data_IF_659845387351
#
_entry.id   IF_659845387351
#
_cell.length_a   1.000
_cell.length_b   1.000
_cell.length_c   1.000
_cell.angle_alpha   90.00
_cell.angle_beta   90.00
_cell.angle_gamma   90.00
#
_symmetry.space_group_name_H-M   'P 1'
#
loop_
_entity.id
_entity.type
_entity.pdbx_description
1 polymer ?
#
# COMPACT_ATOMS: atom_id res chain seq x y z
N UNK A 1 7.12 7.97 -10.45
CA UNK A 1 5.45 8.40 -9.94
C UNK A 1 5.07 9.65 -9.58
N UNK A 2 3.97 9.99 -9.73
CA UNK A 2 2.87 11.01 -8.75
C UNK A 2 2.36 10.50 -7.61
N UNK A 3 2.92 11.48 -6.63
CA UNK A 3 2.07 11.05 -5.02
C UNK A 3 2.70 11.69 -4.29
N UNK A 4 1.73 11.63 -3.00
CA UNK A 4 0.62 11.01 -2.57
C UNK A 4 -0.53 11.79 -3.04
N UNK A 5 -1.51 11.76 -3.94
CA UNK A 5 -2.82 12.53 -4.13
C UNK A 5 -4.04 12.15 -3.36
N UNK A 6 -4.61 12.96 -2.82
CA UNK A 6 -5.79 12.37 -1.49
C UNK A 6 -7.02 12.36 -2.63
N UNK A 7 -7.68 11.61 -2.00
CA UNK A 7 -9.04 11.58 -2.72
C UNK A 7 -10.20 11.04 -2.00
N UNK A 8 -11.40 10.92 -1.87
CA UNK A 8 -12.86 10.89 -1.01
C UNK A 8 -11.79 11.22 0.53
N UNK A 9 -11.07 12.12 0.65
CA UNK A 9 -10.61 12.94 2.24
C UNK A 9 -10.94 14.21 1.86
N UNK A 10 -11.94 14.60 3.48
CA UNK A 10 -12.30 16.05 3.74
C UNK A 10 -10.84 16.27 3.48
N UNK A 11 -9.69 16.13 3.77
CA UNK A 11 -8.61 16.86 3.77
C UNK A 11 -8.15 17.49 2.59
N UNK A 12 -8.66 16.34 1.40
CA UNK A 12 -8.09 16.69 0.03
C UNK A 12 -8.02 17.76 -0.99
N UNK A 13 -7.68 18.27 -1.57
CA UNK A 13 -7.61 19.11 -2.85
C UNK A 13 -8.84 19.09 -3.45
N UNK A 14 -9.46 18.05 -3.20
CA UNK A 14 -10.60 17.61 -4.26
C UNK A 14 -10.48 17.43 -5.91
N UNK A 15 -9.20 17.04 -6.03
CA UNK A 15 -9.34 17.01 -7.64
C UNK A 15 -10.55 16.23 -8.47
N UNK A 16 -10.51 17.09 -9.53
CA UNK A 16 -12.20 16.69 -10.56
C UNK A 16 -11.56 15.40 -11.05
N UNK A 17 -12.29 14.86 -11.87
CA UNK A 17 -11.87 13.60 -12.45
C UNK A 17 -11.13 13.72 -13.63
N UNK A 18 -11.45 15.18 -14.56
CA UNK A 18 -10.47 15.31 -15.51
C UNK A 18 -9.07 16.08 -14.88
N UNK A 19 -9.10 16.45 -13.97
CA UNK A 19 -7.71 16.87 -12.88
C UNK A 19 -7.08 15.34 -12.90
N UNK A 20 -7.13 14.10 -12.27
CA UNK A 20 -6.97 13.00 -12.49
C UNK A 20 -6.42 12.54 -13.32
N UNK A 21 -7.03 12.66 -14.59
CA UNK A 21 -7.25 11.99 -15.59
C UNK A 21 -6.25 12.84 -16.38
N UNK A 22 -5.47 14.03 -16.27
CA UNK A 22 -4.33 14.53 -17.08
C UNK A 22 -3.03 14.14 -16.11
N UNK A 23 -3.45 14.34 -14.86
CA UNK A 23 -2.33 13.86 -13.76
C UNK A 23 -1.58 12.65 -14.21
N UNK A 24 -2.29 11.40 -14.50
CA UNK A 24 -2.24 9.98 -14.75
C UNK A 24 -1.93 10.20 -15.87
N UNK A 25 -2.35 10.88 -17.29
CA UNK A 25 -1.29 10.37 -18.81
C UNK A 25 0.07 11.06 -18.68
N UNK A 26 -0.31 12.21 -17.82
CA UNK A 26 1.24 12.83 -17.63
C UNK A 26 2.24 12.20 -17.02
N UNK A 27 1.69 11.22 -15.77
CA UNK A 27 2.93 10.30 -15.00
C UNK A 27 3.51 9.26 -15.86
N UNK A 28 2.17 8.67 -16.55
CA UNK A 28 2.27 7.26 -17.76
C UNK A 28 3.27 7.62 -18.44
N UNK A 29 2.97 9.22 -19.08
CA UNK A 29 4.08 9.44 -20.25
C UNK A 29 5.41 9.53 -19.79
N UNK A 30 5.42 10.48 -18.96
CA UNK A 30 6.94 10.32 -18.07
C UNK A 30 7.01 9.60 -17.84
N UNK A 31 6.95 8.13 -17.08
CA UNK A 31 7.07 6.74 -16.82
C UNK A 31 7.59 6.12 -18.21
N UNK A 32 7.14 6.06 -19.77
CA UNK A 32 7.23 5.44 -20.33
C UNK A 32 8.49 5.93 -21.29
N UNK A 33 9.08 7.73 -21.05
CA UNK A 33 9.68 8.16 -21.76
C UNK A 33 11.06 8.34 -21.04
N UNK A 34 10.69 7.92 -19.59
CA UNK A 34 12.46 7.59 -18.35
C UNK A 34 12.43 6.26 -18.33
N UNK A 35 11.70 5.61 -18.83
CA UNK A 35 11.72 3.91 -18.60
C UNK A 35 11.31 3.59 -17.21
N UNK A 36 10.70 4.56 -16.75
CA UNK A 36 10.02 4.09 -15.11
C UNK A 36 8.82 3.72 -14.65
N UNK A 37 8.12 3.63 -13.82
CA UNK A 37 7.09 3.32 -13.59
C UNK A 37 5.64 4.27 -14.04
N UNK A 38 5.60 5.45 -14.09
CA UNK A 38 4.91 6.62 -14.75
C UNK A 38 3.75 6.23 -13.47
N UNK A 39 3.33 5.68 -11.90
CA UNK A 39 2.27 5.44 -11.15
C UNK A 39 1.40 6.62 -10.57
N UNK A 40 0.39 6.28 -10.42
CA UNK A 40 -0.71 7.51 -9.56
C UNK A 40 -0.54 7.17 -8.34
N UNK A 41 -0.29 7.41 -6.99
CA UNK A 41 -0.24 6.71 -5.51
C UNK A 41 -1.49 7.76 -5.19
N UNK A 42 -2.57 6.72 -5.19
CA UNK A 42 -3.43 7.88 -4.19
C UNK A 42 -3.75 7.61 -2.65
N UNK A 43 -4.07 8.52 -2.09
CA UNK A 43 -4.13 8.44 -0.46
C UNK A 43 -6.21 8.32 -0.44
N UNK A 44 -6.52 7.21 -0.24
CA UNK A 44 -7.93 7.04 0.33
C UNK A 44 -8.39 7.69 1.72
N UNK A 45 -9.46 8.44 1.48
CA UNK A 45 -10.01 8.67 2.65
C UNK A 45 -11.05 7.87 3.03
N UNK A 46 -12.17 8.29 4.12
CA UNK A 46 -13.10 7.45 4.45
C UNK A 46 -14.44 7.43 3.83
N UNK A 47 -14.50 8.88 2.98
CA UNK A 47 -15.67 9.43 2.50
C UNK A 47 -15.79 8.43 1.45
N UNK A 48 -17.83 8.20 1.68
CA UNK A 48 -18.28 7.25 0.70
C UNK A 48 -17.60 6.99 -0.59
N UNK A 49 -17.51 8.11 -1.51
CA UNK A 49 -17.28 7.90 -2.81
C UNK A 49 -15.83 7.14 -2.76
N UNK A 50 -14.98 6.46 -2.43
CA UNK A 50 -14.02 5.60 -1.94
C UNK A 50 -13.23 5.81 -2.83
N UNK A 51 -13.17 4.67 -3.89
CA UNK A 51 -12.64 4.12 -5.58
C UNK A 51 -13.29 4.57 -6.61
N UNK A 52 -14.77 5.09 -6.58
CA UNK A 52 -15.60 5.45 -7.48
C UNK A 52 -15.10 6.02 -8.64
N UNK A 53 -14.06 7.08 -8.57
CA UNK A 53 -14.02 8.59 -9.60
C UNK A 53 -12.84 7.10 -10.18
N UNK A 54 -11.62 6.61 -9.89
CA UNK A 54 -11.01 5.87 -10.46
C UNK A 54 -11.66 4.89 -10.91
N UNK A 55 -12.40 4.13 -10.55
CA UNK A 55 -13.10 3.38 -11.87
C UNK A 55 -13.81 3.34 -12.56
N UNK A 56 -14.08 4.95 -12.74
CA UNK A 56 -15.07 5.71 -13.39
C UNK A 56 -13.95 5.91 -14.27
N UNK A 57 -12.63 6.62 -13.82
CA UNK A 57 -11.89 6.66 -15.35
C UNK A 57 -11.41 5.70 -16.24
N UNK A 58 -11.11 4.54 -15.45
CA UNK A 58 -10.76 3.51 -15.97
C UNK A 58 -11.76 2.97 -17.49
N UNK A 59 -13.02 2.38 -16.43
CA UNK A 59 -14.25 2.80 -17.38
C UNK A 59 -13.99 3.86 -18.77
N UNK A 60 -14.13 4.94 -18.66
CA UNK A 60 -14.17 5.95 -19.70
C UNK A 60 -13.43 6.01 -20.23
N UNK A 61 -11.79 5.63 -20.12
CA UNK A 61 -10.48 6.02 -20.73
C UNK A 61 -9.61 4.90 -20.99
N UNK A 62 -8.84 5.04 -21.76
CA UNK A 62 -7.79 4.08 -22.30
C UNK A 62 -6.42 4.01 -20.92
N UNK A 63 -6.59 5.07 -20.02
CA UNK A 63 -5.48 4.29 -18.94
C UNK A 63 -6.32 3.71 -18.02
N UNK A 64 -4.88 2.42 -17.95
CA UNK A 64 -5.13 1.50 -17.25
C UNK A 64 -5.07 1.26 -15.69
N UNK A 65 -5.76 0.35 -15.24
CA UNK A 65 -6.47 -0.17 -13.52
C UNK A 65 -4.64 0.30 -13.34
N UNK A 66 -3.54 -0.49 -13.88
CA UNK A 66 -2.56 -0.65 -12.95
C UNK A 66 -1.40 0.81 -13.09
N UNK A 67 -2.43 1.49 -13.22
CA UNK A 67 -1.67 3.66 -13.21
C UNK A 67 -1.99 3.89 -11.87
N UNK A 68 -3.34 3.63 -11.33
CA UNK A 68 -3.52 4.13 -9.92
C UNK A 68 -2.77 2.76 -8.89
N UNK A 69 -2.01 3.52 -8.16
CA UNK A 69 -2.32 2.59 -6.43
C UNK A 69 -2.59 3.00 -5.74
N UNK A 70 -4.06 3.09 -5.09
CA UNK A 70 -4.93 3.37 -4.15
C UNK A 70 -4.31 2.93 -2.96
N UNK A 71 -3.87 3.63 -1.56
CA UNK A 71 -3.52 3.15 -0.56
C UNK A 71 -4.41 3.40 0.28
N UNK A 72 -4.42 2.74 1.21
CA UNK A 72 -5.35 2.72 3.17
C UNK A 72 -6.62 2.30 2.67
N UNK A 73 -6.57 1.24 1.62
CA UNK A 73 -7.72 0.14 1.40
C UNK A 73 -8.23 -0.23 2.46
N UNK A 74 -7.79 -0.86 3.38
CA UNK A 74 -7.91 -1.55 4.58
C UNK A 74 -8.51 -0.18 5.78
N UNK A 75 -8.56 1.38 5.61
CA UNK A 75 -9.37 2.08 6.23
C UNK A 75 -10.71 1.89 7.07
N UNK A 76 -11.51 1.07 5.89
CA UNK A 76 -12.75 1.01 6.22
C UNK A 76 -12.97 -0.31 5.66
N UNK A 77 -14.06 -1.31 6.01
CA UNK A 77 -14.83 -2.43 5.04
C UNK A 77 -15.01 -1.95 3.89
N UNK A 78 -16.05 -0.78 4.02
CA UNK A 78 -16.26 -0.62 2.19
C UNK A 78 -15.37 -0.28 1.01
N UNK A 79 -14.44 0.49 1.76
CA UNK A 79 -12.94 0.51 0.95
C UNK A 79 -12.53 -0.57 0.54
N UNK A 80 -12.44 -1.83 1.44
CA UNK A 80 -11.97 -2.78 1.13
C UNK A 80 -12.47 -3.36 0.01
N UNK A 81 -13.95 -3.14 -0.03
CA UNK A 81 -14.70 -4.10 -0.75
C UNK A 81 -15.16 -3.50 -2.39
N UNK A 82 -14.55 -2.49 -2.46
CA UNK A 82 -14.26 -1.43 -3.68
C UNK A 82 -12.71 -1.73 -4.23
N UNK A 83 -11.95 -1.78 -2.85
CA UNK A 83 -10.29 -2.41 -3.24
C UNK A 83 -10.52 -3.86 -4.18
N UNK A 84 -11.39 -4.46 -3.59
CA UNK A 84 -11.23 -6.17 -4.58
C UNK A 84 -11.86 -5.89 -5.47
N UNK A 85 -13.36 -5.42 -5.96
CA UNK A 85 -13.77 -5.00 -7.04
C UNK A 85 -12.70 -4.17 -7.91
N UNK A 86 -12.06 -3.50 -7.94
CA UNK A 86 -10.91 -2.68 -8.26
C UNK A 86 -9.90 -3.66 -8.90
N UNK A 87 -9.08 -4.77 -7.77
CA UNK A 87 -8.44 -5.78 -8.53
C UNK A 87 -9.15 -6.79 -9.59
N UNK A 88 -10.32 -7.12 -9.54
CA UNK A 88 -11.01 -7.42 -10.31
C UNK A 88 -11.19 -6.99 -11.71
N UNK A 89 -10.80 -5.63 -11.87
CA UNK A 89 -11.02 -4.59 -12.63
C UNK A 89 -9.28 -4.89 -13.54
N UNK A 90 -8.63 -5.51 -13.02
CA UNK A 90 -6.56 -5.37 -13.30
C UNK A 90 -5.93 -4.39 -12.09
N UNK A 91 -6.42 -3.73 -11.35
CA UNK A 91 -5.53 -3.17 -10.50
C UNK A 91 -5.24 -3.61 -9.45
N UNK A 92 -4.09 -2.53 -8.73
CA UNK A 92 -3.45 -3.18 -7.70
C UNK A 92 -3.81 -2.03 -6.28
N UNK A 93 -3.56 -2.78 -5.22
CA UNK A 93 -4.18 -1.92 -3.70
C UNK A 93 -3.05 -2.27 -2.92
N UNK A 94 -3.16 -1.07 -1.96
CA UNK A 94 -2.21 -0.84 -1.32
C UNK A 94 -2.41 -0.93 0.16
N UNK A 95 -2.14 -2.21 1.29
CA UNK A 95 -2.89 -1.77 2.38
C UNK A 95 -2.02 -1.23 3.38
N UNK A 96 -2.08 -0.69 4.69
CA UNK A 96 -1.23 0.43 5.07
C UNK A 96 -1.22 -0.58 6.45
N UNK A 97 0.05 -0.89 6.81
CA UNK A 97 0.47 -1.30 8.27
C UNK A 97 -0.05 -0.56 9.45
N UNK A 98 -0.32 -1.15 10.30
CA UNK A 98 -0.54 -0.69 11.96
C UNK A 98 -1.50 0.16 12.01
N UNK A 99 -2.78 0.00 11.37
CA UNK A 99 -3.79 0.01 11.18
C UNK A 99 -4.91 -1.53 12.56
N UNK A 100 -5.74 -0.35 13.69
CA UNK A 100 -6.00 -1.27 14.32
C UNK A 100 -7.38 -0.90 14.37
N UNK A 101 -8.07 -1.76 14.58
CA UNK A 101 -10.19 -1.47 15.18
C UNK A 101 -9.93 -1.00 16.96
N UNK A 102 -10.30 0.52 16.57
CA UNK A 102 -10.36 1.18 17.81
C UNK A 102 -11.88 1.94 18.12
N UNK A 103 -11.68 2.85 19.10
CA UNK A 103 -13.31 3.72 19.36
C UNK A 103 -13.22 4.60 18.32
N UNK A 104 -11.99 5.29 18.01
CA UNK A 104 -12.13 6.30 17.22
C UNK A 104 -12.10 5.91 15.68
N UNK A 105 -11.56 4.14 15.04
CA UNK A 105 -11.81 3.80 14.06
C UNK A 105 -12.31 2.74 13.88
N UNK A 106 -13.98 2.31 14.17
CA UNK A 106 -14.14 1.12 14.25
C UNK A 106 -14.28 0.10 13.03
N UNK A 107 -14.48 0.93 12.05
CA UNK A 107 -14.56 0.35 10.66
C UNK A 107 -13.36 -0.14 10.13
N UNK A 108 -11.72 0.33 11.04
CA UNK A 108 -10.41 -0.17 10.64
C UNK A 108 -10.61 -1.18 10.30
N UNK A 109 -9.81 -2.07 9.23
CA UNK A 109 -9.15 -3.81 9.25
C UNK A 109 -7.83 -3.55 9.53
N UNK A 110 -7.79 -4.33 10.40
CA UNK A 110 -5.77 -4.14 10.54
C UNK A 110 -5.84 -5.25 9.43
N UNK A 111 -4.35 -4.84 9.21
CA UNK A 111 -3.75 -5.23 7.96
C UNK A 111 -3.47 -6.67 7.39
N UNK A 112 -2.96 -7.58 8.41
CA UNK A 112 -2.97 -9.24 8.21
C UNK A 112 -5.07 -9.46 8.05
N UNK A 113 -5.56 -8.92 9.10
CA UNK A 113 -7.29 -9.41 8.27
C UNK A 113 -7.37 -9.33 7.10
N UNK A 114 -7.46 -7.98 6.55
CA UNK A 114 -7.78 -7.73 5.22
C UNK A 114 -6.84 -8.16 3.87
N UNK A 115 -5.93 -8.63 4.03
CA UNK A 115 -4.87 -9.17 3.54
C UNK A 115 -6.07 -10.63 3.24
N UNK A 116 -5.75 -11.64 4.59
CA UNK A 116 -7.08 -12.39 4.24
C UNK A 116 -8.56 -12.31 3.61
N UNK A 117 -8.91 -11.65 3.97
CA UNK A 117 -10.18 -10.82 3.32
C UNK A 117 -10.31 -11.01 1.79
N UNK A 118 -9.37 -10.33 1.26
CA UNK A 118 -8.64 -10.23 -0.09
C UNK A 118 -8.49 -11.57 -1.06
N UNK A 119 -7.76 -12.55 0.03
CA UNK A 119 -7.16 -13.90 -0.52
C UNK A 119 -8.59 -14.53 -0.67
N UNK A 120 -9.08 -14.70 0.45
CA UNK A 120 -10.81 -16.00 0.67
C UNK A 120 -12.00 -14.93 -0.87
N UNK A 121 -11.68 -13.94 -1.28
CA UNK A 121 -11.98 -13.14 -2.18
C UNK A 121 -11.86 -13.11 -3.19
N UNK A 122 -10.69 -13.83 -3.30
CA UNK A 122 -10.17 -14.71 -5.18
C UNK A 122 -9.15 -13.48 -5.45
N UNK A 123 -8.44 -12.58 -4.48
CA UNK A 123 -7.63 -11.73 -5.26
C UNK A 123 -6.37 -12.14 -5.14
N UNK A 124 -5.64 -11.80 -6.30
CA UNK A 124 -4.51 -12.27 -6.97
C UNK A 124 -3.45 -11.80 -5.48
N UNK A 125 -2.56 -12.29 -4.83
CA UNK A 125 -1.49 -12.11 -4.04
C UNK A 125 -0.80 -11.16 -4.90
N UNK A 126 -0.42 -10.85 -6.04
CA UNK A 126 0.30 -10.42 -7.02
C UNK A 126 -0.20 -8.99 -6.97
N UNK A 127 -1.50 -8.72 -6.87
CA UNK A 127 -2.16 -7.43 -6.62
C UNK A 127 -2.17 -6.45 -5.77
N UNK A 128 -1.69 -6.96 -4.79
CA UNK A 128 -1.45 -6.74 -3.26
C UNK A 128 -0.25 -5.88 -2.71
N UNK A 129 -0.42 -4.38 -2.15
CA UNK A 129 1.30 -4.54 -1.73
C UNK A 129 1.12 -4.07 0.03
N UNK A 130 1.71 -3.93 0.46
CA UNK A 130 1.65 -3.18 1.73
C UNK A 130 2.62 -2.29 2.38
N UNK A 131 2.35 -0.84 2.89
CA UNK A 131 3.03 -0.28 3.37
C UNK A 131 3.10 0.61 4.57
N UNK A 132 3.88 1.26 5.32
CA UNK A 132 3.53 1.42 6.36
C UNK A 132 3.34 3.09 6.99
N UNK A 133 2.74 3.60 5.61
CA UNK A 133 2.82 4.88 5.86
C UNK A 133 3.75 5.43 6.42
N UNK A 134 4.90 5.39 6.77
CA UNK A 134 6.25 5.56 7.65
C UNK A 134 6.29 7.18 7.53
N UNK A 135 6.45 7.80 8.35
CA UNK A 135 6.99 9.61 8.16
C UNK A 135 5.72 10.32 7.67
N UNK A 136 4.82 9.65 7.77
CA UNK A 136 2.89 10.28 7.66
C UNK A 136 2.96 10.67 8.92
N UNK A 137 1.92 11.77 8.88
CA UNK A 137 1.31 12.45 9.75
C UNK A 137 0.17 11.54 10.50
N UNK A 138 0.15 11.35 11.56
CA UNK A 138 -0.61 10.85 12.64
C UNK A 138 -1.92 12.06 13.27
N UNK A 139 -2.60 12.32 13.38
CA UNK A 139 -2.96 13.78 13.90
C UNK A 139 -3.90 13.13 15.63
N UNK A 140 -3.64 13.47 16.43
CA UNK A 140 -4.80 13.48 17.62
C UNK A 140 -5.58 14.43 17.76
N UNK A 141 -6.39 14.25 17.76
CA UNK A 141 -8.21 14.93 18.19
C UNK A 141 -8.11 14.95 19.85
N UNK A 142 -8.69 16.20 19.70
CA UNK A 142 -9.63 16.39 21.20
C UNK A 142 -11.00 16.18 21.04
N UNK A 143 -11.80 16.63 21.95
CA UNK A 143 -12.95 15.51 22.03
C UNK A 143 -14.09 16.62 21.29
N UNK A 144 -13.35 18.11 21.21
CA UNK A 144 -14.05 18.81 19.88
C UNK A 144 -13.55 18.77 18.27
N UNK A 145 -12.50 17.69 18.15
CA UNK A 145 -12.17 18.06 16.66
C UNK A 145 -10.85 18.81 16.47
N UNK A 146 -10.25 19.45 17.70
CA UNK A 146 -8.97 20.23 17.43
C UNK A 146 -7.92 19.37 17.43
N UNK A 147 -6.97 19.43 16.72
CA UNK A 147 -5.36 18.96 16.73
C UNK A 147 -4.63 19.02 18.17
N UNK A 148 -4.89 18.14 19.28
CA UNK A 148 -4.18 18.27 20.12
C UNK A 148 -2.82 18.15 19.79
N UNK A 149 -2.34 17.07 18.95
CA UNK A 149 -0.61 16.38 18.46
C UNK A 149 -0.99 16.28 17.24
N UNK A 150 0.56 15.92 16.69
CA UNK A 150 0.72 15.35 15.67
C UNK A 150 1.58 14.02 15.86
N UNK A 151 1.86 13.26 15.94
CA UNK A 151 2.78 11.96 15.90
C UNK A 151 3.43 12.22 14.34
N UNK A 152 4.47 10.56 14.38
CA UNK A 152 4.50 10.29 12.65
C UNK A 152 4.23 8.77 13.02
N UNK A 153 3.92 7.98 11.80
CA UNK A 153 4.00 6.81 11.59
C UNK A 153 5.15 5.79 11.54
N UNK A 154 5.37 4.89 12.31
CA UNK A 154 6.26 3.87 12.37
C UNK A 154 6.54 3.14 11.58
N UNK A 155 7.81 3.02 10.82
CA UNK A 155 8.07 2.12 9.71
C UNK A 155 7.85 0.55 10.11
N UNK A 156 8.34 0.61 11.77
CA UNK A 156 8.32 -0.86 12.12
C UNK A 156 6.77 -1.52 12.22
N UNK A 157 5.92 -1.03 12.41
CA UNK A 157 4.87 -1.94 12.33
C UNK A 157 4.58 -2.33 10.92
N UNK A 158 5.33 -2.24 9.55
CA UNK A 158 5.42 -3.10 8.60
C UNK A 158 5.68 -4.69 8.88
N UNK A 159 7.04 -4.53 9.66
CA UNK A 159 7.10 -5.91 9.83
C UNK A 159 6.52 -6.78 11.24
N UNK A 160 5.86 -5.90 11.70
CA UNK A 160 4.87 -6.65 12.82
C UNK A 160 3.58 -7.18 12.52
N UNK A 161 2.96 -6.17 11.84
CA UNK A 161 1.65 -6.97 10.61
C UNK A 161 2.19 -8.18 9.35
N UNK A 162 3.48 -7.80 8.74
CA UNK A 162 3.66 -9.25 8.23
C UNK A 162 3.86 -10.46 9.48
N UNK A 163 4.58 -10.75 10.48
CA UNK A 163 4.33 -11.38 11.69
C UNK A 163 2.70 -11.90 12.38
N UNK A 164 2.13 -10.85 12.09
CA UNK A 164 0.57 -11.09 12.79
C UNK A 164 0.09 -12.19 11.25
N UNK A 165 0.81 -11.81 9.77
CA UNK A 165 -0.10 -12.47 9.43
C UNK A 165 0.24 -13.90 8.80
N UNK A 166 1.32 -14.24 9.35
CA UNK A 166 1.78 -15.31 9.92
C UNK A 166 1.16 -16.33 10.95
N UNK A 167 0.90 -15.54 12.34
CA UNK A 167 0.58 -16.01 13.08
C UNK A 167 -0.70 -16.08 13.07
N UNK A 168 -1.50 -15.29 13.05
CA UNK A 168 -3.07 -15.43 12.98
C UNK A 168 -4.11 -15.48 12.15
N UNK A 169 -3.38 -15.94 10.97
CA UNK A 169 -4.03 -15.78 9.45
C UNK A 169 -3.66 -17.39 8.96
N UNK A 170 -2.38 -18.08 9.69
CA UNK A 170 -1.78 -18.96 8.69
C UNK A 170 -1.51 -18.73 7.39
N UNK A 171 -1.27 -17.13 7.04
CA UNK A 171 -1.12 -17.13 5.70
C UNK A 171 1.13 -17.46 5.13
N UNK A 172 1.15 -18.32 4.42
CA UNK A 172 2.42 -18.62 4.21
C UNK A 172 3.89 -17.54 4.06
N UNK A 173 4.56 -17.73 4.85
CA UNK A 173 5.79 -16.19 5.07
C UNK A 173 5.61 -15.89 3.66
N UNK A 174 6.27 -17.13 2.67
CA UNK A 174 6.31 -16.82 0.97
C UNK A 174 5.78 -15.70 0.49
N UNK A 175 4.40 -16.33 0.96
CA UNK A 175 3.13 -15.32 0.19
C UNK A 175 3.01 -13.79 0.80
N UNK A 176 3.00 -13.71 2.30
CA UNK A 176 2.72 -12.53 2.86
C UNK A 176 3.98 -11.75 2.66
N UNK A 177 5.48 -12.17 2.30
CA UNK A 177 6.42 -11.44 2.11
C UNK A 177 6.53 -10.60 0.65
N UNK A 178 5.99 -11.11 -0.26
CA UNK A 178 5.28 -10.65 -1.81
C UNK A 178 4.95 -9.36 -1.41
N UNK A 179 3.94 -9.08 -0.63
CA UNK A 179 3.42 -7.63 -0.28
C UNK A 179 4.08 -6.64 -0.11
N UNK A 180 5.30 -6.76 0.11
CA UNK A 180 6.55 -5.73 1.03
C UNK A 180 7.72 -6.24 0.21
N UNK A 181 7.63 -7.22 -0.82
CA UNK A 181 8.89 -7.12 -1.46
C UNK A 181 8.54 -7.04 -3.03
N UNK A 182 8.44 -8.48 -3.48
CA UNK A 182 8.30 -8.50 -5.10
C UNK A 182 7.30 -7.50 -5.50
N UNK A 183 6.08 -7.16 -4.86
CA UNK A 183 4.94 -6.60 -5.22
C UNK A 183 5.33 -4.95 -5.28
N UNK A 184 5.81 -4.82 -4.58
CA UNK A 184 5.81 -2.90 -4.04
C UNK A 184 7.20 -2.69 -5.46
N UNK A 185 8.08 -3.71 -5.43
CA UNK A 185 9.28 -3.97 -6.73
C UNK A 185 8.87 -4.17 -8.17
N UNK A 186 7.62 -4.67 -8.32
CA UNK A 186 6.90 -4.67 -10.00
C UNK A 186 6.18 -3.25 -9.96
N UNK A 187 5.43 -3.05 -8.89
CA UNK A 187 4.65 -1.75 -9.08
C UNK A 187 6.10 -0.53 -9.64
N UNK A 188 6.90 -0.24 -8.97
CA UNK A 188 7.61 0.59 -9.73
C UNK A 188 8.62 0.28 -10.07
N UNK A 189 8.70 -0.98 -11.19
CA UNK A 189 9.59 -1.47 -12.05
C UNK A 189 10.98 -1.22 -11.89
N UNK A 190 11.53 -1.43 -10.77
CA UNK A 190 12.66 -2.43 -9.86
C UNK A 190 12.77 -3.90 -9.64
N UNK A 191 12.03 -4.62 -10.02
CA UNK A 191 12.08 -5.85 -10.25
C UNK A 191 12.69 -6.31 -11.23
N UNK A 192 13.66 -5.92 -12.03
CA UNK A 192 15.32 -6.17 -12.28
C UNK A 192 16.03 -6.39 -11.25
N UNK A 193 16.05 -5.53 -10.13
CA UNK A 193 17.08 -5.68 -9.03
C UNK A 193 16.98 -6.00 -7.41
N UNK A 194 15.18 -5.65 -7.23
CA UNK A 194 15.01 -5.66 -6.01
C UNK A 194 13.41 -6.57 -5.97
N UNK A 195 13.68 -7.22 -4.55
CA UNK A 195 12.56 -7.61 -4.76
C UNK A 195 12.11 -9.09 -4.30
N UNK A 196 13.82 -9.47 -4.44
CA UNK A 196 14.02 -10.95 -4.64
C UNK A 196 15.33 -11.41 -4.21
N UNK A 197 15.72 -12.59 -4.25
CA UNK A 197 17.16 -12.72 -3.72
C UNK A 197 17.46 -13.68 -4.76
N UNK A 198 17.89 -13.19 -5.93
CA UNK A 198 18.59 -13.35 -7.00
C UNK A 198 19.87 -12.88 -7.56
N UNK A 199 20.57 -13.83 -8.16
CA UNK A 199 21.84 -13.35 -8.95
C UNK A 199 21.24 -12.32 -9.63
N UNK A 200 22.65 -10.94 -9.48
CA UNK A 200 22.78 -9.68 -10.28
C UNK A 200 21.07 -9.10 -9.49
N UNK A 201 20.93 -9.38 -8.74
CA UNK A 201 19.81 -8.38 -7.56
C UNK A 201 21.02 -7.47 -6.65
N UNK A 202 20.17 -6.36 -6.27
CA UNK A 202 20.52 -5.85 -5.04
C UNK A 202 20.70 -6.77 -4.00
N UNK A 203 21.80 -6.55 -3.14
CA UNK A 203 22.06 -7.81 -2.00
C UNK A 203 21.58 -7.29 -0.48
N UNK A 204 20.08 -6.54 -0.86
CA UNK A 204 19.42 -6.28 0.33
C UNK A 204 18.62 -7.42 1.38
N UNK A 205 19.02 -8.04 2.12
CA UNK A 205 18.25 -9.07 2.94
C UNK A 205 17.88 -8.76 4.22
N UNK A 206 17.04 -9.47 4.83
CA UNK A 206 16.83 -9.24 6.33
C UNK A 206 17.22 -10.50 6.61
N UNK A 207 17.99 -11.18 7.81
CA UNK A 207 18.49 -12.21 8.80
C UNK A 207 17.15 -12.59 9.76
N UNK A 208 16.21 -13.58 9.73
CA UNK A 208 15.59 -13.60 11.08
C UNK A 208 15.51 -15.20 11.45
N UNK A 209 15.12 -15.55 13.06
CA UNK A 209 15.76 -16.37 13.62
C UNK A 209 14.44 -16.75 13.94
N UNK A 210 14.16 -18.25 14.32
CA UNK A 210 12.92 -19.50 14.03
C UNK A 210 11.50 -18.55 14.33
N UNK A 211 11.89 -17.63 15.15
CA UNK A 211 10.84 -16.85 15.90
C UNK A 211 10.44 -15.42 15.31
N UNK A 212 10.77 -15.83 13.84
CA UNK A 212 10.84 -14.13 12.90
C UNK A 212 11.21 -13.11 13.69
N UNK A 213 12.22 -13.02 14.61
CA UNK A 213 12.64 -11.78 15.09
C UNK A 213 13.93 -11.60 14.17
N UNK A 214 14.57 -10.30 13.71
CA UNK A 214 15.64 -9.78 13.05
C UNK A 214 16.29 -10.06 14.17
N UNK A 215 17.38 -11.01 13.42
CA UNK A 215 19.24 -10.88 13.70
C UNK A 215 19.84 -10.20 13.19
N UNK A 216 19.90 -9.28 11.71
CA UNK A 216 20.48 -9.03 10.57
C UNK A 216 20.07 -8.33 9.70
N UNK A 217 20.66 -7.24 9.47
CA UNK A 217 20.02 -6.46 7.98
C UNK A 217 21.07 -6.04 6.80
N UNK A 218 21.34 -6.65 5.68
CA UNK A 218 22.14 -6.18 5.09
C UNK A 218 21.35 -5.26 3.60
N UNK A 219 21.94 -4.19 3.48
CA UNK A 219 21.51 -2.89 2.25
C UNK A 219 22.98 -2.78 1.41
N UNK A 220 22.37 -3.35 0.46
CA UNK A 220 23.39 -3.35 -0.73
C UNK A 220 24.80 -4.51 -0.39
N UNK A 221 24.72 -5.23 0.00
CA UNK A 221 25.67 -6.48 0.65
C UNK A 221 26.62 -6.09 2.20
N UNK A 222 26.37 -4.62 2.79
CA UNK A 222 26.64 -4.04 3.66
C UNK A 222 25.57 -4.14 4.96
N UNK A 223 26.59 -5.16 5.71
CA UNK A 223 25.88 -5.33 7.29
C UNK A 223 25.67 -3.82 7.77
N UNK A 224 23.96 -3.44 8.24
CA UNK A 224 23.70 -1.95 8.69
C UNK A 224 22.85 -2.34 10.06
N UNK A 225 22.54 -3.60 10.36
CA UNK A 225 22.30 -3.78 11.39
C UNK A 225 22.87 -5.27 12.43
N UNK A 226 22.58 -5.46 13.27
CA UNK A 226 23.04 -6.76 13.64
C UNK A 226 22.44 -6.42 15.07
N UNK A 227 21.59 -7.48 15.84
CA UNK A 227 21.43 -7.58 16.85
C UNK A 227 21.92 -8.89 18.12
#
# INVERSE_FOLDING_TARGET
GVGEIAISDHRSSHPTEEELIRIASQARMGGLLSGKAGIVHLHMGDYESGLDMIMDIVKKTAIPSSQFIPTHINRTSRLLDQGIEFCRMGGRIDLTAGFEENENSPDCIPTWRALNICLDSGVDIDNISMSSDGNGSVPVFDEYGNIQSIGAASCQVLFGDLKRMIEKCNIPIDIGLRTVTINPARILRIDNRKGAIRTGYDADCVLLDENLNICAVFARGKNVLTF
#
